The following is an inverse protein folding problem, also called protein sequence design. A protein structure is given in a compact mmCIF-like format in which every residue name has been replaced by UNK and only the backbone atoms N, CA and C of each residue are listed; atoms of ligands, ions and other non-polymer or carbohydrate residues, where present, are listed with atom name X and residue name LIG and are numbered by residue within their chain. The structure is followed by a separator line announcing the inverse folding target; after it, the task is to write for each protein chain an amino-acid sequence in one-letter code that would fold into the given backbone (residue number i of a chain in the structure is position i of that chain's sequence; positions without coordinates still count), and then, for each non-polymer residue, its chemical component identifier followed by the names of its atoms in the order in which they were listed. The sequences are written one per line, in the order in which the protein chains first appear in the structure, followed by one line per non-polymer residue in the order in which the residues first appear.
data_IF_662322002535
#
_entry.id   IF_662322002535
#
_cell.length_a   1.000
_cell.length_b   1.000
_cell.length_c   1.000
_cell.angle_alpha   90.00
_cell.angle_beta   90.00
_cell.angle_gamma   90.00
#
_symmetry.space_group_name_H-M   'P 1'
#
loop_
_entity.id
_entity.type
_entity.pdbx_description
1 polymer ?
#
# COMPACT_ATOMS: atom_id res chain seq x y z
N UNK A 1 5.71 -20.68 12.79
CA UNK A 1 6.10 -20.58 10.96
C UNK A 1 6.68 -19.25 10.61
N UNK A 2 7.27 -18.75 10.73
CA UNK A 2 7.74 -17.22 10.84
C UNK A 2 7.26 -16.29 9.46
N UNK A 3 6.56 -15.62 9.44
CA UNK A 3 5.62 -14.57 8.97
C UNK A 3 6.53 -13.19 8.37
N UNK A 4 7.72 -13.00 9.31
CA UNK A 4 8.54 -11.63 8.80
C UNK A 4 9.39 -11.83 7.47
N UNK A 5 9.73 -11.26 6.82
CA UNK A 5 11.17 -10.87 5.95
C UNK A 5 12.44 -11.73 6.48
N UNK A 6 13.01 -11.92 5.90
CA UNK A 6 14.20 -12.97 5.69
C UNK A 6 15.02 -11.70 5.20
N UNK A 7 16.43 -12.31 5.90
CA UNK A 7 17.54 -11.21 5.36
C UNK A 7 17.82 -11.11 4.16
N UNK A 8 17.52 -12.18 2.98
CA UNK A 8 17.61 -12.27 1.63
C UNK A 8 16.19 -11.11 1.17
N UNK A 9 15.11 -10.61 2.21
CA UNK A 9 14.50 -10.18 1.70
C UNK A 9 13.05 -11.02 0.96
N UNK A 10 13.07 -11.92 1.47
CA UNK A 10 11.70 -13.42 1.10
C UNK A 10 10.78 -13.25 2.70
N UNK A 11 9.40 -13.62 2.17
CA UNK A 11 8.50 -14.03 2.75
C UNK A 11 8.22 -15.12 2.23
N UNK A 12 8.99 -16.40 3.32
CA UNK A 12 8.84 -17.71 2.79
C UNK A 12 9.08 -18.04 0.63
N UNK A 13 8.53 -18.29 -0.04
CA UNK A 13 8.98 -18.33 -1.38
C UNK A 13 9.02 -16.68 -2.08
N UNK A 14 8.41 -16.07 -1.37
CA UNK A 14 7.82 -14.63 -2.22
C UNK A 14 8.68 -13.45 -1.97
N UNK A 15 8.99 -12.48 -2.88
CA UNK A 15 10.32 -11.85 -2.34
C UNK A 15 11.08 -11.84 -3.73
N UNK A 16 12.07 -11.05 -2.44
CA UNK A 16 13.75 -10.81 -3.05
C UNK A 16 13.93 -9.69 -4.28
N UNK A 17 14.66 -9.53 -4.65
CA UNK A 17 14.78 -8.68 -5.82
C UNK A 17 15.43 -9.31 -7.13
N UNK A 18 14.34 -8.82 -8.43
CA UNK A 18 14.71 -9.40 -9.42
C UNK A 18 14.35 -7.89 -10.12
N UNK A 19 15.67 -7.32 -10.31
CA UNK A 19 15.94 -5.57 -10.91
C UNK A 19 16.97 -6.20 -12.27
N UNK A 20 17.02 -5.35 -12.93
CA UNK A 20 18.20 -4.74 -14.02
C UNK A 20 19.31 -4.80 -13.73
N UNK A 21 20.54 -5.32 -13.95
CA UNK A 21 21.89 -4.94 -12.87
C UNK A 21 21.83 -3.11 -13.30
N UNK A 22 21.30 -2.25 -13.98
CA UNK A 22 21.41 -0.96 -13.88
C UNK A 22 20.82 -0.10 -12.92
N UNK A 23 20.15 -1.25 -12.07
CA UNK A 23 19.34 -0.57 -11.31
C UNK A 23 19.66 -1.11 -9.61
N UNK A 24 20.91 -1.66 -9.88
CA UNK A 24 21.43 -2.80 -8.67
C UNK A 24 22.22 -1.90 -7.82
N UNK A 25 22.64 -0.66 -8.35
CA UNK A 25 23.26 0.32 -7.09
C UNK A 25 22.50 0.50 -6.43
N UNK A 26 21.30 1.02 -6.91
CA UNK A 26 20.46 2.18 -6.17
C UNK A 26 19.51 1.06 -5.34
N UNK A 27 19.28 -0.05 -5.38
CA UNK A 27 18.63 -0.59 -4.61
C UNK A 27 19.20 -1.60 -3.92
N UNK A 28 21.02 -1.79 -4.33
CA UNK A 28 21.86 -2.22 -3.22
C UNK A 28 21.65 -0.94 -1.92
N UNK A 29 22.04 0.36 -2.42
CA UNK A 29 22.71 1.84 -1.39
C UNK A 29 20.97 1.53 -0.12
N UNK A 30 19.87 1.31 -1.38
CA UNK A 30 18.89 1.76 -0.16
C UNK A 30 18.48 0.39 0.62
N UNK A 31 19.31 -1.20 0.30
CA UNK A 31 19.53 -1.93 1.11
C UNK A 31 20.10 -1.94 2.49
N UNK A 32 21.18 -1.71 2.14
CA UNK A 32 22.68 -1.48 3.09
C UNK A 32 22.15 -0.54 3.80
N UNK A 33 21.51 0.97 3.67
CA UNK A 33 21.34 2.07 4.34
C UNK A 33 19.58 2.09 5.01
N UNK A 34 18.67 1.42 4.66
CA UNK A 34 17.53 1.41 5.25
C UNK A 34 17.59 1.21 6.74
N UNK A 35 18.12 0.15 7.56
CA UNK A 35 17.83 -0.57 8.22
C UNK A 35 18.58 0.39 9.20
N UNK A 36 19.70 1.23 9.45
CA UNK A 36 20.75 1.89 9.88
C UNK A 36 19.72 3.17 9.99
N UNK A 37 20.07 3.75 8.69
CA UNK A 37 18.83 5.06 9.06
C UNK A 37 17.54 4.85 9.86
N UNK A 38 16.51 3.97 9.57
CA UNK A 38 15.18 3.99 10.27
C UNK A 38 15.55 3.58 11.67
N UNK A 39 17.20 3.24 12.15
CA UNK A 39 17.35 2.65 13.44
C UNK A 39 17.40 3.89 14.12
N UNK A 40 17.64 4.90 13.71
CA UNK A 40 18.55 6.27 13.99
C UNK A 40 17.80 6.91 14.75
N UNK A 41 18.03 7.13 16.54
CA UNK A 41 16.88 7.81 16.60
C UNK A 41 16.76 9.64 16.42
N UNK A 42 17.09 10.12 15.34
CA UNK A 42 17.21 11.15 15.19
C UNK A 42 15.62 10.98 13.85
N UNK A 43 16.23 9.99 13.26
CA UNK A 43 15.22 9.78 12.04
C UNK A 43 13.67 9.09 12.93
N UNK A 44 13.81 8.71 13.71
CA UNK A 44 12.57 8.26 14.65
C UNK A 44 11.68 9.22 15.08
N UNK A 45 12.36 10.23 15.57
CA UNK A 45 12.08 11.26 16.72
C UNK A 45 11.15 12.12 15.26
N UNK A 46 11.83 12.51 14.08
CA UNK A 46 11.73 13.53 13.06
C UNK A 46 10.25 12.12 12.28
N UNK A 47 10.23 11.44 12.12
CA UNK A 47 9.58 10.57 11.74
C UNK A 47 8.03 10.33 12.46
N UNK A 48 8.41 10.13 13.72
CA UNK A 48 6.89 10.24 14.76
C UNK A 48 6.81 11.59 15.10
N UNK A 49 7.51 12.57 14.97
CA UNK A 49 6.61 13.91 15.11
C UNK A 49 6.04 14.67 13.92
N UNK A 50 6.36 14.14 12.56
CA UNK A 50 5.82 14.61 11.29
C UNK A 50 4.38 13.85 11.44
N UNK A 51 4.54 12.36 11.36
CA UNK A 51 3.35 11.39 12.17
C UNK A 51 2.43 12.43 12.89
N UNK A 52 2.90 12.65 13.99
CA UNK A 52 1.66 13.42 15.06
C UNK A 52 1.70 14.70 14.61
N UNK A 53 2.31 15.14 14.62
CA UNK A 53 1.64 17.10 13.68
C UNK A 53 0.84 17.63 12.60
N UNK A 54 1.85 16.50 11.70
CA UNK A 54 1.65 16.53 10.23
C UNK A 54 0.71 15.62 9.36
N UNK A 55 0.65 15.04 9.96
CA UNK A 55 -0.18 13.41 9.24
C UNK A 55 -1.28 13.79 10.57
N UNK A 56 -1.21 13.61 11.54
CA UNK A 56 -2.16 14.31 12.42
C UNK A 56 -2.66 12.49 13.38
N UNK A 57 -1.97 12.01 13.32
CA UNK A 57 -1.81 10.68 14.33
C UNK A 57 -1.61 10.90 15.43
N UNK A 58 -2.31 10.08 16.65
CA UNK A 58 -2.99 8.89 16.36
C UNK A 58 -4.38 9.11 15.43
N UNK A 59 -4.97 8.23 14.39
CA UNK A 59 -6.15 8.16 14.11
C UNK A 59 -6.62 6.89 14.40
N UNK A 60 -8.58 7.86 15.12
CA UNK A 60 -9.28 6.91 16.35
C UNK A 60 -9.32 5.64 15.51
N UNK A 61 -9.71 4.61 16.85
CA UNK A 61 -10.51 3.54 16.75
C UNK A 61 -11.92 4.21 17.17
N UNK A 62 -13.03 4.09 16.12
CA UNK A 62 -14.02 3.97 16.44
C UNK A 62 -14.70 3.22 16.23
N UNK A 63 -15.63 3.27 17.38
CA UNK A 63 -16.78 1.78 17.60
C UNK A 63 -17.81 2.16 16.58
N UNK A 64 -18.24 1.41 16.01
CA UNK A 64 -19.17 1.45 14.97
C UNK A 64 -20.41 0.95 15.42
N UNK A 65 -21.50 1.48 16.24
CA UNK A 65 -22.08 0.81 17.34
C UNK A 65 -23.11 0.36 16.60
N UNK A 66 -24.27 1.14 15.55
CA UNK A 66 -25.44 0.85 14.77
C UNK A 66 -24.57 -0.82 13.87
N UNK A 67 -23.54 -0.50 13.54
CA UNK A 67 -22.99 -1.96 12.76
C UNK A 67 -22.89 -2.94 13.65
N UNK A 68 -22.39 -2.91 15.05
CA UNK A 68 -22.18 -3.47 16.02
C UNK A 68 -23.67 -4.51 16.36
N UNK A 69 -24.51 -3.70 16.39
CA UNK A 69 -25.98 -4.17 16.99
C UNK A 69 -26.73 -4.89 15.71
N UNK A 70 -26.55 -4.29 14.53
CA UNK A 70 -26.61 -4.87 13.12
C UNK A 70 -26.31 -6.22 13.12
N UNK A 71 -25.01 -6.71 13.64
CA UNK A 71 -24.33 -7.87 13.08
C UNK A 71 -23.97 -8.45 14.69
N UNK A 72 -24.38 -7.92 16.11
CA UNK A 72 -24.42 -8.71 17.00
C UNK A 72 -22.70 -8.83 17.45
N UNK A 73 -21.88 -7.96 17.10
CA UNK A 73 -20.52 -7.92 16.98
C UNK A 73 -19.76 -6.66 17.49
N UNK A 74 -19.17 -6.61 18.00
CA UNK A 74 -18.05 -5.11 18.20
C UNK A 74 -17.02 -5.27 17.35
N UNK A 75 -17.42 -3.85 16.08
CA UNK A 75 -16.87 -3.56 15.10
C UNK A 75 -16.28 -2.17 15.33
N UNK A 76 -15.33 -2.44 15.11
CA UNK A 76 -14.18 -1.11 15.89
C UNK A 76 -13.67 -1.09 14.01
N UNK A 77 -13.52 0.70 13.18
CA UNK A 77 -12.87 1.25 12.48
C UNK A 77 -11.75 2.02 12.43
N UNK A 78 -10.67 1.38 11.86
CA UNK A 78 -9.36 2.54 12.10
C UNK A 78 -9.54 3.07 10.90
N UNK A 79 -9.32 4.48 11.87
CA UNK A 79 -10.07 5.63 10.68
C UNK A 79 -8.82 6.45 9.61
N UNK A 80 -7.76 5.08 8.84
CA UNK A 80 -6.67 6.03 8.24
C UNK A 80 -7.13 7.26 7.23
N UNK A 81 -9.09 7.38 6.98
CA UNK A 81 -9.46 8.22 6.17
C UNK A 81 -9.27 9.88 6.73
N UNK A 82 -8.77 9.81 8.06
CA UNK A 82 -8.64 11.44 8.79
C UNK A 82 -7.00 11.48 8.79
N UNK A 83 -6.44 10.51 8.48
CA UNK A 83 -4.67 11.36 8.32
C UNK A 83 -5.13 12.21 7.29
N UNK A 84 -3.80 13.66 7.14
CA UNK A 84 -3.73 14.15 6.44
C UNK A 84 -3.48 13.75 4.91
N UNK A 85 -3.94 14.04 3.99
CA UNK A 85 -4.47 13.61 2.41
C UNK A 85 -5.78 12.63 2.40
N UNK A 86 -5.88 12.31 3.60
CA UNK A 86 -7.40 11.44 3.46
C UNK A 86 -6.72 9.86 3.35
N UNK A 87 -5.87 9.52 3.67
CA UNK A 87 -5.74 8.32 3.44
C UNK A 87 -4.18 7.47 4.11
N UNK A 88 -4.11 6.41 4.49
CA UNK A 88 -2.90 5.99 5.17
C UNK A 88 -1.40 5.87 4.33
N UNK A 89 -1.52 6.53 2.94
CA UNK A 89 -0.55 6.16 1.94
C UNK A 89 0.62 7.40 2.60
N UNK A 90 -0.01 8.70 3.34
CA UNK A 90 1.10 9.38 3.85
C UNK A 90 2.05 9.12 5.27
N UNK A 91 1.77 7.82 5.19
CA UNK A 91 2.54 7.64 6.41
C UNK A 91 3.98 6.49 5.95
N UNK A 92 3.77 6.13 4.88
CA UNK A 92 4.64 5.76 3.91
C UNK A 92 5.50 6.46 3.42
N UNK A 93 5.11 7.71 2.84
CA UNK A 93 5.46 8.77 1.98
C UNK A 93 6.22 9.85 3.21
N UNK A 94 6.00 9.96 4.11
CA UNK A 94 6.81 10.46 5.15
C UNK A 94 7.89 9.65 5.67
N UNK A 95 7.91 8.24 5.99
CA UNK A 95 8.96 7.80 6.07
C UNK A 95 10.01 7.26 4.84
N UNK A 96 9.32 7.51 3.19
CA UNK A 96 10.41 7.05 2.57
C UNK A 96 11.03 8.44 1.95
N UNK A 97 10.43 9.66 1.80
CA UNK A 97 11.14 11.31 1.63
C UNK A 97 11.94 11.39 3.09
N UNK A 98 11.79 11.20 4.24
CA UNK A 98 13.14 11.49 5.34
C UNK A 98 13.95 10.22 4.64
N UNK A 99 13.69 9.56 4.32
CA UNK A 99 14.81 8.32 3.80
C UNK A 99 15.79 8.73 2.99
N UNK A 100 14.79 9.09 1.83
CA UNK A 100 16.06 10.24 0.67
C UNK A 100 16.38 10.90 0.94
N UNK A 101 15.80 12.24 1.71
CA UNK A 101 16.66 12.86 2.45
C UNK A 101 18.22 12.68 2.68
N UNK A 102 18.19 11.87 3.54
CA UNK A 102 19.73 11.20 4.42
C UNK A 102 20.28 10.88 3.37
N UNK A 103 19.65 9.90 2.02
CA UNK A 103 20.85 9.38 1.01
C UNK A 103 20.65 10.70 0.01
N UNK A 104 20.50 11.70 0.30
CA UNK A 104 20.72 13.17 -0.46
C UNK A 104 20.31 13.01 -1.53
N UNK A 105 19.24 12.08 -1.96
CA UNK A 105 18.32 12.29 -2.42
C UNK A 105 17.94 13.56 -2.92
N UNK A 106 17.70 14.33 -4.61
CA UNK A 106 17.03 15.60 -4.45
C UNK A 106 15.97 15.91 -5.46
N UNK A 107 15.52 14.05 -6.23
CA UNK A 107 14.39 13.68 -6.79
C UNK A 107 13.32 12.84 -6.73
N UNK A 108 12.54 13.00 -6.53
CA UNK A 108 11.07 11.55 -6.39
C UNK A 108 10.40 11.41 -7.27
N UNK A 109 10.40 10.54 -7.82
CA UNK A 109 9.41 9.92 -8.74
C UNK A 109 8.44 8.88 -7.94
N UNK A 110 7.44 8.92 -8.34
CA UNK A 110 6.10 7.70 -8.02
C UNK A 110 5.05 7.34 -8.75
N UNK A 111 4.69 6.10 -8.72
CA UNK A 111 3.47 5.67 -9.15
C UNK A 111 2.04 5.88 -8.86
N UNK A 112 0.79 6.09 -9.49
CA UNK A 112 -0.59 6.37 -8.65
C UNK A 112 -1.39 5.78 -10.01
N UNK A 113 -2.30 5.00 -9.68
CA UNK A 113 -3.69 4.45 -10.17
C UNK A 113 -4.74 5.68 -9.43
N UNK A 114 -5.57 5.44 -8.36
CA UNK A 114 -6.69 6.20 -7.98
C UNK A 114 -6.23 7.85 -7.80
N UNK A 115 -4.49 8.05 -7.58
CA UNK A 115 -4.28 9.39 -7.40
C UNK A 115 -3.63 9.55 -5.62
N UNK A 116 -4.43 8.73 -4.73
CA UNK A 116 -3.89 8.82 -3.28
C UNK A 116 -2.60 8.57 -3.30
N UNK A 117 -1.98 7.77 -3.85
CA UNK A 117 -0.48 7.51 -3.30
C UNK A 117 0.48 8.97 -4.01
N UNK A 118 0.05 9.30 -5.14
CA UNK A 118 0.52 10.74 -6.37
C UNK A 118 0.17 11.90 -5.03
N UNK A 119 -0.79 12.03 -4.61
CA UNK A 119 -1.13 12.89 -3.86
C UNK A 119 -0.73 13.50 -2.22
N UNK A 120 0.15 12.06 -1.68
CA UNK A 120 0.61 11.78 -0.43
C UNK A 120 2.32 12.15 -1.06
N UNK A 121 2.58 11.91 -2.08
CA UNK A 121 4.26 12.07 -2.24
C UNK A 121 3.97 13.15 -3.34
N UNK A 122 3.35 13.99 -3.17
CA UNK A 122 3.76 15.08 -4.01
C UNK A 122 3.71 16.19 -2.66
N UNK A 123 2.58 15.79 -1.84
CA UNK A 123 2.57 16.37 -0.56
C UNK A 123 3.62 16.70 0.79
N UNK A 124 4.88 15.17 0.94
CA UNK A 124 5.65 15.46 1.46
C UNK A 124 6.64 16.03 0.55
N UNK A 125 7.08 15.82 -0.63
CA UNK A 125 8.16 16.93 -1.28
C UNK A 125 7.87 18.06 -1.63
N UNK A 126 6.13 18.84 -1.50
CA UNK A 126 5.92 19.98 -1.26
C UNK A 126 6.69 20.46 -0.10
N UNK A 127 6.25 19.78 1.11
CA UNK A 127 6.72 19.87 2.41
C UNK A 127 8.42 19.95 2.57
N UNK A 128 8.76 19.13 1.89
CA UNK A 128 10.36 19.08 1.60
C UNK A 128 11.18 19.60 1.02
N UNK A 129 10.53 20.57 0.08
CA UNK A 129 10.99 21.28 -1.19
C UNK A 129 12.11 20.26 -2.04
N UNK A 130 11.83 19.26 -2.08
CA UNK A 130 11.96 18.24 -3.35
C UNK A 130 10.82 18.20 -4.66
N UNK A 131 11.45 18.40 -5.69
CA UNK A 131 11.46 17.90 -6.87
C UNK A 131 10.65 16.81 -6.74
N UNK A 132 9.28 16.87 -7.43
CA UNK A 132 8.29 15.53 -7.60
C UNK A 132 7.75 15.29 -9.13
N UNK A 133 7.97 13.67 -9.66
CA UNK A 133 7.36 13.72 -10.49
C UNK A 133 6.58 12.05 -10.15
N UNK A 134 5.25 12.49 -10.62
CA UNK A 134 3.85 11.04 -10.65
C UNK A 134 3.90 10.78 -12.02
N UNK A 135 3.82 9.27 -12.62
CA UNK A 135 3.48 8.62 -13.22
C UNK A 135 2.24 8.43 -12.89
N UNK A 136 1.20 8.50 -14.15
CA UNK A 136 -0.34 8.08 -14.01
C UNK A 136 -0.97 7.53 -15.22
N UNK A 137 -1.53 7.00 -15.64
CA UNK A 137 -2.31 6.52 -16.49
C UNK A 137 -3.39 7.33 -17.40
N UNK A 138 -3.65 7.95 -18.46
CA UNK A 138 -4.18 8.52 -19.13
C UNK A 138 -5.61 8.25 -18.89
N UNK A 139 -6.07 7.09 -18.36
CA UNK A 139 -7.34 6.72 -18.38
C UNK A 139 -7.78 7.33 -16.94
N UNK A 140 -6.74 6.78 -15.91
CA UNK A 140 -6.67 7.33 -14.51
C UNK A 140 -6.45 8.71 -14.37
N UNK A 141 -6.00 9.66 -15.11
CA UNK A 141 -5.60 10.75 -15.29
C UNK A 141 -7.00 11.31 -15.23
N UNK A 142 -8.19 11.12 -16.07
CA UNK A 142 -9.44 11.24 -16.41
C UNK A 142 -10.52 10.95 -15.85
N UNK A 143 -10.45 9.94 -15.11
CA UNK A 143 -10.88 9.19 -13.58
C UNK A 143 -11.22 9.95 -12.33
N UNK A 144 -9.37 10.73 -12.28
CA UNK A 144 -8.97 11.00 -10.61
C UNK A 144 -8.73 12.36 -10.98
N UNK A 145 -9.41 13.47 -12.29
CA UNK A 145 -9.03 14.48 -12.00
C UNK A 145 -8.87 15.66 -11.30
N UNK A 146 -9.69 15.34 -10.32
CA UNK A 146 -9.38 16.42 -8.58
C UNK A 146 -8.05 15.75 -8.02
N UNK A 147 -7.58 14.71 -7.91
CA UNK A 147 -6.62 14.55 -7.56
C UNK A 147 -4.99 14.99 -8.43
N UNK A 148 -5.27 14.81 -9.76
CA UNK A 148 -4.50 15.52 -10.37
C UNK A 148 -4.16 16.65 -10.02
N UNK A 149 -5.47 17.67 -10.43
CA UNK A 149 -5.54 18.61 -9.44
C UNK A 149 -4.55 18.88 -8.05
N UNK A 150 -4.82 18.56 -7.03
CA UNK A 150 -4.44 18.42 -6.07
C UNK A 150 -2.75 18.02 -6.63
N UNK A 151 -1.77 17.55 -7.20
CA UNK A 151 -0.60 17.18 -7.11
C UNK A 151 -0.01 18.20 -7.69
N UNK A 152 -0.58 19.06 -8.98
CA UNK A 152 -0.14 19.95 -9.49
C UNK A 152 -0.03 21.19 -8.64
N UNK A 153 -1.39 21.53 -7.70
CA UNK A 153 -1.34 22.59 -6.41
C UNK A 153 -0.48 22.94 -5.86
N UNK A 154 0.44 21.33 -5.37
CA UNK A 154 1.45 20.76 -4.52
C UNK A 154 3.15 20.71 -5.49
N UNK A 155 2.91 21.36 -6.78
CA UNK A 155 3.99 21.09 -7.75
C UNK A 155 4.84 20.43 -8.17
N UNK A 156 3.71 19.17 -8.10
CA UNK A 156 4.26 18.00 -8.78
C UNK A 156 3.81 17.86 -10.22
N UNK A 157 5.11 17.43 -11.20
CA UNK A 157 4.66 17.09 -12.52
C UNK A 157 3.94 15.97 -12.65
N UNK A 158 2.49 15.85 -13.22
CA UNK A 158 1.71 14.22 -13.22
C UNK A 158 2.37 14.02 -14.90
N UNK A 159 2.79 13.15 -15.24
CA UNK A 159 3.11 12.45 -16.70
C UNK A 159 2.18 11.76 -17.06
N UNK A 160 1.72 11.86 -18.07
CA UNK A 160 0.77 10.62 -18.61
C UNK A 160 1.66 9.78 -19.09
N UNK A 161 1.34 8.13 -19.47
CA UNK A 161 1.54 7.40 -19.90
C UNK A 161 0.29 7.55 -20.97
N UNK A 162 1.32 7.67 -22.26
CA UNK A 162 0.93 7.10 -23.62
C UNK A 162 0.13 6.41 -24.25
N UNK A 163 -0.86 5.67 -24.21
CA UNK A 163 -1.47 4.20 -24.87
C UNK A 163 -1.06 3.37 -23.53
N UNK A 164 -1.28 3.42 -22.48
CA UNK A 164 -1.21 2.79 -21.15
C UNK A 164 -2.60 3.10 -20.28
N UNK A 165 -3.32 2.47 -19.72
CA UNK A 165 -4.40 2.35 -18.64
C UNK A 165 -4.80 2.26 -17.38
N UNK A 166 -3.05 1.89 -16.92
CA UNK A 166 -3.71 1.06 -15.50
C UNK A 166 -2.13 1.22 -14.51
N UNK A 167 -2.05 1.28 -13.30
CA UNK A 167 -1.36 1.69 -12.50
C UNK A 167 -0.03 0.85 -13.29
N UNK A 168 -0.25 -0.70 -13.64
CA UNK A 168 0.82 -1.73 -13.94
C UNK A 168 2.06 -0.68 -14.92
N UNK A 169 1.29 0.29 -15.82
CA UNK A 169 2.17 1.15 -16.63
C UNK A 169 2.74 1.96 -15.91
N UNK A 170 1.95 2.61 -15.26
CA UNK A 170 2.79 3.75 -14.58
C UNK A 170 3.72 3.34 -13.69
N UNK A 171 3.85 2.03 -13.03
CA UNK A 171 4.88 1.71 -12.22
C UNK A 171 6.36 1.06 -13.17
N UNK A 172 5.72 0.88 -14.56
CA UNK A 172 7.16 0.30 -15.43
C UNK A 172 7.31 1.78 -15.95
N UNK A 173 7.05 3.02 -15.96
CA UNK A 173 7.74 4.11 -16.51
C UNK A 173 8.42 5.33 -15.53
N UNK A 174 7.88 4.54 -14.16
CA UNK A 174 8.54 4.96 -12.86
C UNK A 174 10.05 4.33 -12.84
N UNK A 175 9.84 2.91 -13.05
CA UNK A 175 11.07 2.13 -12.98
C UNK A 175 11.92 2.55 -14.00
N UNK A 176 11.49 2.83 -15.62
CA UNK A 176 12.44 3.31 -16.74
C UNK A 176 13.03 4.98 -16.27
N UNK A 177 12.25 5.58 -15.54
CA UNK A 177 13.14 6.72 -15.19
C UNK A 177 13.70 6.87 -14.53
N UNK A 178 13.94 5.45 -13.53
CA UNK A 178 14.87 5.49 -12.16
C UNK A 178 15.80 4.86 -12.78
N UNK A 179 16.28 4.13 -14.06
CA UNK A 179 16.87 3.57 -14.61
C UNK A 179 17.67 4.74 -15.32
N UNK A 180 17.13 5.62 -15.67
CA UNK A 180 17.95 6.76 -16.58
C UNK A 180 18.36 7.81 -15.68
N UNK A 181 17.50 7.82 -14.43
CA UNK A 181 18.28 8.68 -13.59
C UNK A 181 18.56 8.31 -11.98
N UNK A 182 19.67 7.33 -11.83
CA UNK A 182 20.02 6.32 -11.03
C UNK A 182 21.03 7.55 -9.26
N UNK A 183 21.10 8.47 -9.76
CA UNK A 183 21.92 8.98 -9.13
C UNK A 183 21.39 9.86 -7.95
N UNK A 184 20.33 10.47 -8.46
CA UNK A 184 20.05 11.51 -7.42
C UNK A 184 18.71 11.52 -7.24
N UNK A 185 17.90 10.23 -7.73
CA UNK A 185 16.49 9.98 -7.73
C UNK A 185 16.28 8.75 -6.92
N UNK A 186 14.93 9.33 -5.93
CA UNK A 186 14.84 8.09 -5.07
C UNK A 186 12.98 7.81 -5.66
N UNK A 187 13.45 6.31 -5.69
CA UNK A 187 11.32 6.28 -6.21
C UNK A 187 10.83 5.78 -4.93
N UNK A 188 9.78 6.42 -4.55
CA UNK A 188 8.98 6.41 -3.43
C UNK A 188 7.50 5.39 -4.05
N UNK A 189 7.64 4.08 -3.24
CA UNK A 189 6.79 3.02 -4.54
C UNK A 189 5.71 3.33 -2.87
N UNK A 190 4.44 3.06 -3.45
CA UNK A 190 3.07 3.41 -3.03
C UNK A 190 2.67 1.68 -2.44
N UNK A 191 3.20 1.22 -2.29
CA UNK A 191 2.65 -0.40 -1.85
C UNK A 191 3.66 -1.35 -1.24
N UNK A 192 3.44 -2.34 -0.84
CA UNK A 192 4.64 -4.03 -0.34
C UNK A 192 4.71 -4.31 -1.27
N UNK A 193 4.97 -3.57 -2.34
CA UNK A 193 5.35 -4.43 -3.80
C UNK A 193 6.60 -3.65 -4.08
N UNK A 194 7.56 -4.32 -5.21
CA UNK A 194 8.86 -4.16 -5.73
C UNK A 194 9.77 -5.05 -5.38
N UNK A 195 11.31 -4.77 -5.52
CA UNK A 195 12.13 -5.55 -4.77
C UNK A 195 12.23 -5.62 -3.75
N UNK A 196 12.80 -6.11 -3.22
CA UNK A 196 13.46 -5.86 -1.38
C UNK A 196 14.69 -4.63 -1.56
N UNK A 197 14.57 -3.67 -0.78
CA UNK A 197 13.90 -3.44 0.63
C UNK A 197 12.25 -3.13 0.53
N UNK A 198 11.77 -2.67 -0.69
CA UNK A 198 11.05 -2.34 -0.62
C UNK A 198 9.52 -2.34 -0.03
N UNK A 199 9.09 -3.78 -0.35
CA UNK A 199 7.96 -4.44 0.31
C UNK A 199 8.12 -4.30 2.36
N UNK A 200 9.26 -4.83 2.47
CA UNK A 200 9.63 -5.08 4.23
C UNK A 200 9.62 -3.33 4.22
N UNK A 201 10.39 -2.35 3.92
CA UNK A 201 10.40 -1.15 4.35
C UNK A 201 8.89 -0.42 4.20
N UNK A 202 8.14 -0.33 3.12
CA UNK A 202 6.48 -0.13 3.24
C UNK A 202 5.64 -0.52 4.38
N UNK A 203 5.98 -1.88 4.63
CA UNK A 203 5.12 -1.97 5.75
C UNK A 203 5.42 -1.80 7.49
N UNK A 204 7.22 -1.50 6.97
CA UNK A 204 7.50 -0.63 8.55
C UNK A 204 6.44 0.58 8.77
N UNK A 205 6.66 1.29 7.81
CA UNK A 205 6.46 2.81 8.16
C UNK A 205 4.52 2.54 8.10
N UNK A 206 3.99 2.23 7.71
CA UNK A 206 2.63 1.36 7.59
C UNK A 206 2.19 0.83 8.92
N UNK A 207 2.77 -0.21 9.80
CA UNK A 207 3.10 -0.62 11.17
C UNK A 207 2.53 0.31 12.37
N UNK A 208 2.69 1.62 12.39
CA UNK A 208 2.40 2.39 13.04
C UNK A 208 0.50 2.31 13.06
N UNK A 209 -0.22 1.70 12.04
CA UNK A 209 -1.91 1.51 12.07
C UNK A 209 -2.13 0.38 12.65
N UNK A 210 -1.28 -0.78 13.55
CA UNK A 210 -1.47 -1.87 14.24
C UNK A 210 -1.04 -1.56 15.29
N UNK A 211 0.12 -0.48 15.23
CA UNK A 211 0.80 -0.31 17.28
C UNK A 211 -0.23 0.48 17.34
N UNK A 212 -0.75 1.42 16.72
CA UNK A 212 -1.64 2.38 17.52
C UNK A 212 -2.94 1.02 18.08
N UNK A 213 -3.41 0.62 16.96
CA UNK A 213 -4.64 -0.42 17.02
C UNK A 213 -4.24 -0.80 18.49
N UNK A 214 -2.99 -1.50 18.55
CA UNK A 214 -2.63 -2.17 20.03
C UNK A 214 -3.02 -1.52 21.46
N UNK A 215 -2.36 -0.67 21.38
CA UNK A 215 -2.86 0.01 22.76
C UNK A 215 -3.92 1.25 22.86
N UNK A 216 -4.67 1.33 21.96
CA UNK A 216 -6.03 1.99 21.65
C UNK A 216 -6.90 0.31 22.07
N UNK A 217 -6.97 -0.47 21.72
CA UNK A 217 -7.93 -1.55 22.31
C UNK A 217 -7.33 -1.68 23.42
N UNK A 218 -6.06 -1.81 24.54
CA UNK A 218 -5.83 -2.12 25.68
C UNK A 218 -6.68 -0.95 26.28
N UNK A 219 -6.41 0.33 26.09
CA UNK A 219 -7.48 1.01 26.67
C UNK A 219 -8.39 0.81 26.72
N UNK A 220 -8.79 0.85 25.47
CA UNK A 220 -10.59 0.36 25.37
C UNK A 220 -10.99 -1.07 25.62
N UNK A 221 -10.80 -1.71 26.09
CA UNK A 221 -11.37 -3.18 26.20
C UNK A 221 -9.96 -3.84 27.22
N UNK A 222 -9.04 -3.74 27.59
CA UNK A 222 -8.15 -4.26 28.37
C UNK A 222 -7.16 -5.63 27.94
N UNK A 223 -7.63 -5.04 26.63
CA UNK A 223 -6.12 -6.15 26.17
C UNK A 223 -6.06 -5.58 24.32
N UNK A 224 -4.73 -5.58 24.13
CA UNK A 224 -4.47 -5.34 22.69
C UNK A 224 -4.15 -6.11 21.70
N UNK A 225 -5.34 -6.95 21.47
CA UNK A 225 -5.63 -7.68 20.42
C UNK A 225 -6.92 -7.67 19.98
N UNK A 226 -7.20 -7.42 18.84
CA UNK A 226 -9.02 -7.98 18.67
C UNK A 226 -9.05 -9.41 17.92
N UNK A 227 -10.47 -9.98 18.18
CA UNK A 227 -10.72 -11.64 17.70
C UNK A 227 -10.26 -11.57 15.94
N UNK A 228 -10.71 -10.04 15.28
CA UNK A 228 -10.40 -10.48 14.06
C UNK A 228 -10.06 -9.45 13.24
N UNK A 229 -8.67 -8.83 12.43
CA UNK A 229 -8.47 -7.84 11.42
C UNK A 229 -8.50 -8.17 9.92
N UNK A 230 -9.46 -7.10 9.19
CA UNK A 230 -9.94 -7.26 8.17
C UNK A 230 -9.07 -5.94 7.12
N UNK A 231 -9.00 -6.55 6.16
CA UNK A 231 -8.40 -4.99 5.29
C UNK A 231 -9.05 -5.38 3.65
N UNK A 232 -8.91 -4.69 3.09
CA UNK A 232 -9.39 -4.39 1.44
C UNK A 232 -7.61 -5.17 1.01
N UNK A 233 -7.05 -5.49 -0.20
CA UNK A 233 -5.84 -5.98 -0.29
C UNK A 233 -6.03 -5.91 -2.01
N UNK A 234 -5.35 -4.56 -2.65
CA UNK A 234 -4.86 -4.53 -4.04
C UNK A 234 -3.04 -5.21 -3.92
N UNK A 235 -2.39 -4.08 -3.74
CA UNK A 235 -0.92 -4.34 -3.74
C UNK A 235 -0.73 -4.68 -1.86
N UNK A 236 -1.92 -4.17 -1.49
CA UNK A 236 -1.71 -4.23 0.15
C UNK A 236 -0.86 -3.77 1.18
N UNK A 237 -0.92 -2.22 0.88
CA UNK A 237 -0.03 -1.70 2.04
C UNK A 237 -0.79 -1.39 3.07
N UNK A 238 -2.34 -0.66 3.16
CA UNK A 238 -2.88 -0.75 4.22
C UNK A 238 -3.16 -2.07 4.90
N UNK A 239 -3.00 -3.22 4.49
CA UNK A 239 -3.32 -4.39 5.22
C UNK A 239 -2.32 -4.80 5.38
N UNK A 240 -1.32 -4.36 5.39
CA UNK A 240 0.57 -4.48 5.82
C UNK A 240 0.74 -4.43 7.29
N UNK A 241 0.15 -2.58 7.11
CA UNK A 241 0.22 -1.72 8.22
C UNK A 241 -0.46 -2.36 9.29
N UNK A 242 -1.96 -2.70 9.44
CA UNK A 242 -2.87 -3.55 10.09
C UNK A 242 -2.52 -4.50 10.58
N UNK A 243 -1.79 -5.64 9.58
CA UNK A 243 -1.91 -6.71 10.12
C UNK A 243 -0.22 -7.12 11.23
N UNK A 244 0.66 -6.32 10.98
CA UNK A 244 2.18 -5.99 10.90
C UNK A 244 2.44 -6.69 12.02
N UNK A 245 1.43 -5.96 13.20
CA UNK A 245 2.24 -6.53 14.51
C UNK A 245 0.90 -7.63 15.40
N UNK A 246 0.19 -8.08 14.44
CA UNK A 246 -0.58 -9.41 14.30
C UNK A 246 -0.02 -10.66 13.48
N UNK A 247 0.88 -10.77 12.70
CA UNK A 247 1.31 -11.97 11.82
C UNK A 247 1.69 -12.71 12.86
N UNK A 248 2.12 -13.00 13.91
CA UNK A 248 2.44 -13.64 14.73
C UNK A 248 1.61 -14.43 15.91
N UNK A 249 0.65 -13.17 15.75
CA UNK A 249 0.33 -13.70 17.10
C UNK A 249 -1.43 -14.25 16.59
N UNK A 250 -1.68 -15.87 17.17
CA UNK A 250 -2.41 -16.79 16.57
C UNK A 250 -4.10 -16.76 17.30
N UNK A 251 -3.60 -15.59 17.81
CA UNK A 251 -5.62 -15.47 18.62
C UNK A 251 -5.89 -14.70 17.90
N UNK A 252 -5.27 -13.62 16.62
CA UNK A 252 -6.07 -13.15 16.11
C UNK A 252 -6.35 -13.32 14.25
N UNK A 253 -7.14 -13.72 13.97
CA UNK A 253 -7.72 -14.27 12.66
C UNK A 253 -7.40 -13.03 11.56
N UNK A 254 -6.47 -13.25 10.57
CA UNK A 254 -6.47 -12.26 9.65
C UNK A 254 -7.80 -12.38 8.27
N UNK A 255 -8.19 -11.53 8.29
CA UNK A 255 -8.94 -11.41 6.94
C UNK A 255 -8.73 -10.65 5.72
N UNK A 256 -8.26 -10.91 4.31
CA UNK A 256 -7.83 -9.67 3.37
C UNK A 256 -9.24 -9.83 2.03
N UNK A 257 -9.55 -8.95 1.76
CA UNK A 257 -10.60 -8.64 0.83
C UNK A 257 -10.14 -8.46 -0.60
N UNK A 258 -10.11 -9.08 -1.15
CA UNK A 258 -9.95 -8.63 -2.56
C UNK A 258 -10.64 -8.33 -2.94
N UNK A 259 -10.98 -7.41 -4.65
CA UNK A 259 -11.99 -6.74 -5.37
C UNK A 259 -12.11 -7.74 -6.41
N UNK A 260 -12.92 -8.83 -6.73
CA UNK A 260 -13.16 -9.94 -7.94
C UNK A 260 -14.15 -8.80 -8.76
N UNK A 261 -14.08 -7.36 -9.17
CA UNK A 261 -14.55 -6.83 -10.19
C UNK A 261 -16.10 -7.36 -10.71
N UNK A 262 -16.06 -8.09 -11.64
CA UNK A 262 -17.20 -8.10 -12.10
C UNK A 262 -18.05 -9.84 -11.91
N UNK A 263 -16.84 -10.82 -10.79
CA UNK A 263 -17.19 -11.86 -10.51
C UNK A 263 -15.46 -12.61 -10.96
N UNK A 264 -15.46 -13.82 -9.89
CA UNK A 264 -13.07 -14.25 -10.41
C UNK A 264 -13.98 -14.83 -11.63
N UNK A 265 -15.07 -15.47 -12.01
CA UNK A 265 -14.99 -16.30 -13.72
C UNK A 265 -14.98 -15.56 -15.07
N UNK A 266 -15.77 -13.96 -14.24
CA UNK A 266 -16.23 -13.41 -15.39
C UNK A 266 -14.99 -12.87 -16.72
N UNK A 267 -13.85 -13.10 -16.47
CA UNK A 267 -12.44 -12.35 -17.09
C UNK A 267 -12.20 -11.15 -16.69
N UNK A 268 -13.14 -10.52 -15.54
CA UNK A 268 -12.39 -8.96 -15.37
C UNK A 268 -12.39 -8.76 -13.84
N UNK A 269 -11.46 -9.53 -13.14
CA UNK A 269 -11.09 -9.20 -11.99
C UNK A 269 -9.73 -8.67 -11.48
N UNK A 270 -9.80 -8.47 -10.21
CA UNK A 270 -8.54 -8.24 -9.28
C UNK A 270 -8.35 -9.39 -8.34
N UNK A 271 -8.85 -10.46 -8.07
CA UNK A 271 -8.74 -11.06 -7.59
C UNK A 271 -7.52 -11.86 -7.79
N UNK A 272 -6.18 -11.46 -7.25
CA UNK A 272 -5.38 -12.18 -7.25
C UNK A 272 -4.69 -13.43 -6.95
N UNK A 273 -5.04 -13.65 -5.34
CA UNK A 273 -5.37 -14.52 -4.30
C UNK A 273 -5.88 -16.21 -5.07
N UNK A 274 -7.47 -15.38 -5.95
CA UNK A 274 -8.02 -16.37 -6.26
C UNK A 274 -7.45 -17.02 -7.93
N UNK A 275 -6.90 -15.94 -8.84
CA UNK A 275 -6.59 -16.12 -10.13
C UNK A 275 -5.15 -16.32 -10.22
N UNK A 276 -4.60 -15.96 -9.69
CA UNK A 276 -2.93 -15.54 -9.68
C UNK A 276 -1.93 -17.08 -9.94
N UNK A 277 -0.80 -16.68 -10.15
CA UNK A 277 0.23 -18.04 -9.96
C UNK A 277 1.54 -17.18 -9.80
N UNK A 278 2.93 -18.09 -9.42
CA UNK A 278 3.65 -17.25 -9.10
C UNK A 278 4.07 -17.20 -10.28
N UNK A 279 5.14 -15.87 -9.74
CA UNK A 279 5.88 -14.99 -11.40
C UNK A 279 6.47 -13.98 -10.49
N UNK A 280 7.12 -13.05 -11.15
CA UNK A 280 7.74 -11.57 -11.25
C UNK A 280 7.37 -10.77 -11.50
N UNK A 281 6.96 -9.72 -10.64
CA UNK A 281 6.42 -8.47 -11.24
C UNK A 281 7.06 -7.33 -10.50
N UNK A 282 7.33 -5.90 -11.52
CA UNK A 282 8.07 -4.77 -10.25
C UNK A 282 9.06 -5.74 -9.67
N UNK A 283 9.97 -6.49 -9.97
CA UNK A 283 11.31 -6.82 -9.33
C UNK A 283 10.89 -7.63 -8.38
N UNK A 284 9.74 -8.40 -7.75
CA UNK A 284 9.77 -9.24 -6.63
C UNK A 284 9.09 -10.59 -7.14
N UNK A 285 8.95 -11.53 -6.45
CA UNK A 285 8.66 -12.66 -6.85
C UNK A 285 6.83 -12.80 -5.82
N UNK A 286 5.73 -13.21 -6.76
CA UNK A 286 5.00 -13.23 -5.74
C UNK A 286 3.51 -13.93 -6.66
N UNK A 287 2.31 -13.31 -5.89
CA UNK A 287 1.46 -14.41 -6.76
C UNK A 287 1.14 -13.04 -7.71
N UNK A 288 0.49 -13.72 -8.93
CA UNK A 288 -0.18 -12.66 -9.90
C UNK A 288 -0.91 -13.65 -11.21
N UNK A 289 -1.82 -12.57 -11.76
CA UNK A 289 -2.63 -12.69 -12.56
C UNK A 289 -1.99 -12.91 -13.65
N UNK A 290 -1.85 -13.90 -14.55
CA UNK A 290 -0.97 -14.14 -15.85
C UNK A 290 -1.82 -15.24 -16.45
N UNK A 291 -1.33 -14.91 -17.82
CA UNK A 291 -1.73 -16.10 -18.94
C UNK A 291 -1.31 -17.27 -19.14
N UNK A 292 -1.68 -18.58 -20.14
CA UNK A 292 -0.77 -19.44 -19.30
C UNK A 292 0.85 -19.14 -20.58
N UNK A 293 0.92 -18.35 -20.79
CA UNK A 293 1.97 -18.09 -21.40
C UNK A 293 2.95 -16.94 -21.21
N UNK A 294 2.32 -16.33 -19.59
CA UNK A 294 3.22 -15.80 -18.67
C UNK A 294 2.98 -14.05 -18.92
N UNK A 295 2.24 -13.65 -19.88
CA UNK A 295 2.14 -12.67 -20.12
C UNK A 295 0.73 -12.17 -19.34
N UNK A 296 1.08 -10.47 -18.38
CA UNK A 296 0.06 -10.64 -16.99
C UNK A 296 -1.13 -9.88 -17.53
N UNK A 297 -2.47 -10.71 -16.97
CA UNK A 297 -3.20 -9.98 -17.25
C UNK A 297 -4.09 -8.34 -16.60
N UNK A 298 -4.13 -8.18 -17.67
CA UNK A 298 -4.98 -6.51 -17.03
C UNK A 298 -6.11 -6.66 -15.58
N UNK A 299 -5.91 -6.62 -14.36
CA UNK A 299 -7.11 -6.43 -13.51
C UNK A 299 -8.19 -5.46 -13.73
N UNK A 300 -9.30 -5.67 -13.07
CA UNK A 300 -10.35 -4.76 -13.22
C UNK A 300 -11.27 -5.02 -11.90
N UNK A 301 -11.63 -3.54 -11.50
CA UNK A 301 -12.32 -3.46 -10.41
C UNK A 301 -12.60 -1.72 -10.17
N UNK A 302 -14.05 -1.55 -10.09
CA UNK A 302 -13.97 -0.06 -10.38
C UNK A 302 -14.07 0.58 -9.01
N UNK A 303 -12.68 -0.16 -7.95
CA UNK A 303 -12.01 -0.01 -7.08
C UNK A 303 -11.07 0.42 -7.43
N UNK A 304 -10.24 1.63 -8.40
CA UNK A 304 -8.96 1.96 -9.01
C UNK A 304 -7.92 2.12 -7.63
N UNK A 305 -8.09 2.17 -6.37
CA UNK A 305 -7.17 1.42 -5.73
C UNK A 305 -6.78 0.16 -5.13
N UNK A 306 -7.18 -1.02 -6.02
CA UNK A 306 -7.47 -2.20 -5.72
C UNK A 306 -7.41 -3.05 -7.30
N UNK A 307 -6.78 -2.63 -8.41
CA UNK A 307 -7.03 -2.89 -9.14
C UNK A 307 -5.49 -3.14 -10.42
N UNK A 308 -4.64 -4.42 -9.15
CA UNK A 308 -3.11 -4.48 -9.26
C UNK A 308 -2.97 -6.06 -9.83
N UNK A 309 -1.85 -6.27 -10.64
CA UNK A 309 -2.60 -7.42 -11.25
C UNK A 309 -1.73 -8.67 -10.08
N UNK A 310 -1.04 -7.93 -9.37
CA UNK A 310 -0.24 -8.86 -8.32
C UNK A 310 -0.65 -8.54 -7.24
N UNK A 311 -0.02 -9.01 -5.70
CA UNK A 311 0.25 -8.80 -4.37
C UNK A 311 1.10 -8.88 -3.71
N UNK A 312 1.23 -7.81 -2.82
CA UNK A 312 2.70 -7.81 -2.24
C UNK A 312 3.24 -9.51 -2.06
N UNK A 313 4.54 -9.56 -1.56
CA UNK A 313 5.00 -10.85 -1.16
C UNK A 313 4.97 -11.29 0.20
N UNK A 314 4.53 -10.18 0.86
CA UNK A 314 4.48 -10.43 2.59
C UNK A 314 2.84 -11.69 2.10
N UNK A 315 1.88 -10.69 1.64
CA UNK A 315 0.02 -11.55 1.21
C UNK A 315 0.29 -12.88 0.76
N UNK A 316 1.33 -12.63 -0.28
CA UNK A 316 1.78 -13.64 -1.45
C UNK A 316 2.18 -15.17 -0.33
N UNK A 317 2.64 -14.92 0.79
CA UNK A 317 3.11 -15.95 1.68
C UNK A 317 2.10 -16.32 2.90
N UNK A 318 1.32 -14.92 3.27
CA UNK A 318 0.30 -15.19 4.05
C UNK A 318 -1.19 -16.08 3.88
N UNK A 319 -1.38 -15.77 2.45
CA UNK A 319 -2.49 -17.03 1.53
C UNK A 319 -1.70 -18.10 1.08
N UNK A 320 -0.66 -18.21 0.86
CA UNK A 320 0.21 -19.48 1.12
C UNK A 320 0.27 -20.24 2.16
N UNK A 321 0.47 -20.10 3.14
CA UNK A 321 0.81 -20.63 4.27
C UNK A 321 -0.43 -20.83 4.90
N UNK A 322 -1.60 -20.01 4.70
CA UNK A 322 -2.98 -19.86 5.30
C UNK A 322 -3.05 -19.31 6.59
N UNK A 323 -2.23 -18.58 6.66
CA UNK A 323 -2.01 -17.62 7.74
C UNK A 323 -3.26 -16.59 7.95
N UNK A 324 -3.58 -16.21 6.81
CA UNK A 324 -4.38 -14.91 6.46
C UNK A 324 -5.73 -15.87 5.42
N UNK A 325 -7.16 -15.48 6.14
CA UNK A 325 -8.15 -16.05 4.56
C UNK A 325 -7.95 -14.94 3.77
N UNK A 326 -8.61 -15.00 2.32
CA UNK A 326 -8.82 -14.53 1.36
C UNK A 326 -10.02 -14.70 1.02
N UNK A 327 -10.53 -13.30 0.94
CA UNK A 327 -11.97 -13.69 0.65
C UNK A 327 -12.01 -12.32 -0.69
N UNK A 328 -12.97 -12.89 -2.08
CA UNK A 328 -13.14 -12.29 -3.26
C UNK A 328 -14.26 -11.88 -3.28
N UNK A 329 -14.25 -10.38 -3.40
CA UNK A 329 -15.89 -9.86 -3.06
C UNK A 329 -16.27 -9.40 -4.61
N UNK A 330 -17.00 -8.97 -5.34
CA UNK A 330 -17.25 -8.34 -6.60
C UNK A 330 -17.49 -7.06 -6.56
N UNK A 331 -17.65 -6.60 -7.52
CA UNK A 331 -18.01 -4.70 -7.08
C UNK A 331 -19.27 -4.41 -7.13
N UNK A 332 -20.29 -4.85 -7.51
CA UNK A 332 -21.65 -4.81 -7.65
C UNK A 332 -22.08 -5.08 -5.83
N UNK A 333 -21.56 -6.17 -5.20
CA UNK A 333 -22.12 -6.68 -3.63
C UNK A 333 -21.20 -5.37 -3.04
N UNK A 334 -19.65 -5.04 -3.24
CA UNK A 334 -19.26 -3.80 -2.52
C UNK A 334 -19.83 -3.05 -2.93
N UNK A 335 -20.47 -2.45 -3.38
CA UNK A 335 -21.77 -1.34 -3.77
C UNK A 335 -22.72 -1.01 -2.81
N UNK A 336 -23.55 -2.87 -3.00
CA UNK A 336 -24.72 -2.70 -2.02
C UNK A 336 -24.50 -2.71 -0.87
N UNK A 337 -23.57 -3.21 -0.29
CA UNK A 337 -23.09 -2.80 1.13
C UNK A 337 -22.69 -1.46 1.36
N UNK A 338 -22.07 -0.59 0.29
CA UNK A 338 -21.24 0.14 0.58
C UNK A 338 -22.62 1.53 0.87
N UNK A 339 -23.53 1.84 -0.19
CA UNK A 339 -24.59 2.82 0.05
C UNK A 339 -25.38 2.71 1.16
N UNK A 340 -25.88 1.78 1.81
CA UNK A 340 -26.32 1.20 3.59
C UNK A 340 -25.33 2.22 4.51
N UNK A 341 -23.97 2.15 4.10
CA UNK A 341 -22.88 2.09 5.00
C UNK A 341 -23.49 3.73 4.88
N UNK A 342 -22.96 4.88 4.43
CA UNK A 342 -23.65 5.58 3.97
C UNK A 342 -24.33 6.85 4.30
N UNK A 343 -26.08 5.38 4.28
CA UNK A 343 -26.91 5.88 5.08
C UNK A 343 -27.01 5.73 6.22
N UNK A 344 -26.26 5.06 7.24
CA UNK A 344 -25.96 4.68 8.37
C UNK A 344 -25.23 5.90 8.84
N UNK A 345 -24.72 7.13 8.01
CA UNK A 345 -24.29 7.44 8.57
C UNK A 345 -22.52 7.57 9.39
N UNK A 346 -22.08 5.69 8.47
CA UNK A 346 -20.76 4.90 9.54
C UNK A 346 -19.54 5.97 8.89
N UNK A 347 -19.70 6.26 7.61
CA UNK A 347 -18.50 6.99 7.37
C UNK A 347 -18.76 8.09 5.96
N UNK A 348 -18.48 9.43 6.01
CA UNK A 348 -18.23 9.87 4.98
C UNK A 348 -16.98 9.44 3.93
N UNK A 349 -16.82 8.52 3.06
CA UNK A 349 -15.99 8.37 2.05
C UNK A 349 -15.58 9.69 1.60
N UNK A 350 -14.50 10.37 1.38
CA UNK A 350 -14.19 11.08 0.50
C UNK A 350 -14.14 11.11 -0.78
#
# INVERSE_FOLDING_TARGET
MNYNVDEKGYYGDFGGAFIPEMLYPNVEELRQNYFSISADPDFKKEFDELLKVYVGRPTPLYFAKRLSEKYNTKIYLKREDLCHTGAHKVNNTIGQILLAQRLGKKRIIAETGAGQHGVATATVCALMGIECIVYMGELDIKRQAPNVARMKMLGAEVRAQSGSKTLKDATNEAIRDWINNPVDTHYIIGSVVGPHPYPDMVARFQAVISEETKWQLEKLKGRNYPDHVIACVGGGSNAAGLYYHYLNDERVNIIAVEAAGKGIDSGESAATSALGKEGIIHGSKTLLMQTPDGQITEPYSISAGLDYPGVGPMHAHLFRSQRAEFISIPDQEAMDWGLPFLKWKVLFLP
#
